data_IF_110189117651
#
_entry.id   IF_110189117651
#
_cell.length_a   1.000
_cell.length_b   1.000
_cell.length_c   1.000
_cell.angle_alpha   90.00
_cell.angle_beta   90.00
_cell.angle_gamma   90.00
#
_symmetry.space_group_name_H-M   'P 1'
#
loop_
_entity.id
_entity.type
_entity.pdbx_description
1 polymer ?
#
# COMPACT_ATOMS: atom_id res chain seq x y z
N UNK A 1 25.89 -18.75 12.78
CA UNK A 1 25.65 -18.45 13.88
C UNK A 1 26.49 -16.69 13.87
N UNK A 2 25.36 -15.61 13.27
CA UNK A 2 25.37 -14.62 13.40
C UNK A 2 23.89 -13.74 13.88
N UNK A 3 23.62 -13.30 15.10
CA UNK A 3 22.75 -12.94 15.42
C UNK A 3 22.44 -11.89 15.11
N UNK A 4 21.10 -10.81 14.48
CA UNK A 4 21.06 -9.24 14.78
C UNK A 4 19.99 -9.29 15.69
N UNK A 5 20.83 -8.41 16.77
CA UNK A 5 20.10 -8.33 17.87
C UNK A 5 19.73 -6.66 17.58
N UNK A 6 18.39 -6.43 16.82
CA UNK A 6 17.30 -5.26 16.59
C UNK A 6 16.15 -5.04 17.36
N UNK A 7 15.76 -6.61 17.11
CA UNK A 7 14.30 -6.62 17.84
C UNK A 7 14.20 -5.51 18.69
N UNK A 8 12.70 -4.67 18.69
CA UNK A 8 12.50 -3.75 19.57
C UNK A 8 12.74 -2.23 19.88
N UNK A 9 12.01 -1.44 18.39
CA UNK A 9 11.83 0.41 19.23
C UNK A 9 10.00 0.21 18.67
N UNK A 10 9.46 -0.09 19.53
CA UNK A 10 7.88 -0.10 19.21
C UNK A 10 7.92 1.78 19.88
N UNK A 11 8.30 2.78 19.82
CA UNK A 11 8.03 4.22 19.87
C UNK A 11 7.69 5.59 18.89
N UNK A 12 6.54 6.10 19.05
CA UNK A 12 5.76 7.34 18.80
C UNK A 12 6.37 7.98 17.46
N UNK A 13 5.50 8.47 16.88
CA UNK A 13 5.13 9.50 15.92
C UNK A 13 6.66 10.18 15.67
N UNK A 14 6.57 9.84 14.06
CA UNK A 14 7.38 10.59 13.26
C UNK A 14 6.20 10.11 12.12
N UNK A 15 4.63 10.38 12.20
CA UNK A 15 4.23 10.44 10.03
C UNK A 15 5.30 11.14 9.92
N UNK A 16 6.56 11.29 9.36
CA UNK A 16 6.69 11.73 7.98
C UNK A 16 5.49 11.53 7.04
N UNK A 17 4.56 12.54 7.31
CA UNK A 17 4.01 12.85 5.98
C UNK A 17 4.13 12.42 4.21
N UNK A 18 4.59 10.97 3.78
CA UNK A 18 4.89 11.27 2.76
C UNK A 18 4.04 11.79 1.85
N UNK A 19 4.71 12.65 0.95
CA UNK A 19 3.57 13.09 -0.17
C UNK A 19 3.41 11.95 -1.42
N UNK A 20 2.34 12.07 -1.85
CA UNK A 20 1.84 11.16 -2.13
C UNK A 20 3.06 10.16 -3.40
N UNK A 21 3.92 11.30 -3.90
CA UNK A 21 5.74 11.02 -5.02
C UNK A 21 6.13 10.02 -4.23
N UNK A 22 6.29 10.00 -2.95
CA UNK A 22 6.97 9.61 -1.92
C UNK A 22 6.79 8.21 -1.59
N UNK A 23 5.32 8.10 -0.90
CA UNK A 23 4.41 7.20 -0.63
C UNK A 23 4.56 6.18 -2.24
N UNK A 24 4.31 6.77 -3.37
CA UNK A 24 4.56 5.65 -4.84
C UNK A 24 5.69 5.28 -4.83
N UNK A 25 6.87 6.22 -4.71
CA UNK A 25 8.08 5.92 -5.45
C UNK A 25 8.58 4.79 -4.01
N UNK A 26 7.94 4.48 -2.76
CA UNK A 26 8.69 3.83 -2.23
C UNK A 26 7.69 2.08 -1.93
N UNK A 27 6.85 2.34 -2.72
CA UNK A 27 5.64 1.12 -3.05
C UNK A 27 6.37 0.20 -3.76
N UNK A 28 6.57 1.39 -4.90
CA UNK A 28 7.44 1.30 -6.15
C UNK A 28 8.76 0.32 -6.06
N UNK A 29 9.84 0.46 -4.76
CA UNK A 29 10.84 -0.06 -4.46
C UNK A 29 10.45 -1.54 -4.24
N UNK A 30 9.04 -1.18 -3.26
CA UNK A 30 8.98 -2.71 -2.57
C UNK A 30 9.22 -2.95 -1.09
N UNK A 31 10.32 -2.02 -0.60
CA UNK A 31 10.81 -2.10 0.81
C UNK A 31 9.48 -1.74 1.59
N UNK A 32 8.49 -0.97 1.20
CA UNK A 32 7.98 -0.27 1.97
C UNK A 32 6.35 -0.91 2.01
N UNK A 33 5.68 -0.82 3.48
CA UNK A 33 4.44 -1.23 3.75
C UNK A 33 3.74 0.41 4.34
N UNK A 34 2.78 0.66 3.68
CA UNK A 34 1.65 1.73 4.22
C UNK A 34 0.71 0.93 5.00
N UNK A 35 0.60 1.38 6.30
CA UNK A 35 -0.92 1.24 7.16
C UNK A 35 -1.68 2.52 6.85
N UNK A 36 -2.79 2.46 6.76
CA UNK A 36 -3.66 3.66 6.36
C UNK A 36 -5.13 4.01 7.26
N UNK A 37 -5.71 4.94 7.48
CA UNK A 37 -6.57 4.60 8.49
C UNK A 37 -7.46 3.86 7.48
N UNK A 38 -8.49 3.18 8.63
CA UNK A 38 -9.61 2.37 7.74
C UNK A 38 -9.11 0.60 7.74
N UNK A 39 -7.84 0.39 8.70
CA UNK A 39 -6.73 -0.57 8.65
C UNK A 39 -6.93 -1.21 7.30
N UNK A 40 -6.66 -0.32 6.32
CA UNK A 40 -6.07 -0.08 5.39
C UNK A 40 -4.43 -0.72 5.00
N UNK A 41 -3.90 -0.83 3.66
CA UNK A 41 -3.07 -1.62 3.74
C UNK A 41 -2.23 -1.44 2.60
N UNK A 42 -1.30 -0.50 2.04
CA UNK A 42 -0.56 -0.68 0.44
C UNK A 42 0.47 -1.40 0.66
N UNK A 43 0.61 -2.18 -0.21
CA UNK A 43 2.11 -2.97 -0.31
C UNK A 43 2.64 -3.30 -2.05
N UNK A 44 3.64 -3.56 -2.25
CA UNK A 44 3.93 -4.01 -3.60
C UNK A 44 3.55 -5.62 -3.34
N UNK A 45 3.11 -6.03 -4.46
CA UNK A 45 2.56 -7.68 -4.70
C UNK A 45 3.05 -7.93 -5.77
N UNK A 46 3.67 -9.29 -5.94
CA UNK A 46 4.09 -9.70 -7.43
C UNK A 46 2.68 -10.82 -8.03
N UNK A 47 1.96 -10.70 -8.85
CA UNK A 47 1.14 -11.39 -9.19
C UNK A 47 1.16 -11.27 -10.94
N UNK A 48 0.80 -12.56 -11.17
CA UNK A 48 0.74 -13.38 -12.30
C UNK A 48 1.94 -12.79 -13.21
N UNK A 49 3.13 -13.02 -12.11
CA UNK A 49 4.57 -12.41 -12.71
C UNK A 49 4.52 -10.73 -12.92
N UNK A 50 3.66 -10.20 -12.58
CA UNK A 50 3.82 -8.41 -12.83
C UNK A 50 3.84 -8.16 -11.32
N UNK A 51 4.72 -6.79 -11.20
CA UNK A 51 4.69 -6.10 -9.71
C UNK A 51 3.42 -5.31 -9.94
N UNK A 52 2.97 -5.08 -8.86
CA UNK A 52 1.68 -4.46 -8.58
C UNK A 52 1.93 -3.55 -7.10
N UNK A 53 1.14 -2.62 -7.16
CA UNK A 53 0.62 -1.84 -5.98
C UNK A 53 -0.87 -2.21 -5.60
N UNK A 54 -0.97 -3.29 -4.34
CA UNK A 54 -1.89 -3.48 -3.59
C UNK A 54 -2.44 -3.18 -2.54
N UNK A 55 -4.52 -2.48 -2.80
CA UNK A 55 -4.65 -2.39 -1.90
C UNK A 55 -5.23 -3.75 -1.24
N UNK A 56 -5.02 -3.82 0.18
CA UNK A 56 -5.66 -4.55 1.14
C UNK A 56 -6.28 -4.01 2.27
N UNK A 57 -7.34 -4.78 3.00
CA UNK A 57 -8.13 -4.20 4.13
C UNK A 57 -9.54 -3.77 3.72
N UNK A 58 -9.88 -3.88 2.53
CA UNK A 58 -11.28 -3.11 1.82
C UNK A 58 -12.45 -4.17 2.40
N UNK A 59 -13.48 -3.15 2.47
CA UNK A 59 -14.89 -3.94 3.03
C UNK A 59 -15.34 -3.92 0.96
N UNK A 60 -16.60 -4.86 0.94
CA UNK A 60 -17.20 -4.88 -0.24
C UNK A 60 -18.26 -3.34 -0.60
N UNK A 61 -18.34 -3.11 0.55
CA UNK A 61 -19.21 -1.32 0.84
C UNK A 61 -17.66 -0.44 0.26
N UNK A 62 -16.59 -0.30 0.38
CA UNK A 62 -15.82 0.55 -0.01
C UNK A 62 -15.19 0.52 -1.70
N UNK A 63 -15.69 -0.82 -2.39
CA UNK A 63 -15.14 -1.55 -3.75
C UNK A 63 -15.90 -0.44 -4.65
N UNK A 64 -16.84 0.24 -4.85
CA UNK A 64 -17.27 0.79 -5.30
C UNK A 64 -16.54 2.38 -5.16
N UNK A 65 -16.56 2.79 -4.11
CA UNK A 65 -15.75 4.23 -3.66
C UNK A 65 -14.08 4.05 -4.70
N UNK A 66 -13.46 2.99 -4.07
CA UNK A 66 -12.07 3.03 -4.43
C UNK A 66 -12.23 2.46 -5.73
N UNK A 67 -13.24 2.08 -6.81
CA UNK A 67 -12.95 1.78 -7.96
C UNK A 67 -13.26 3.61 -8.83
N UNK A 68 -14.31 4.29 -8.22
CA UNK A 68 -14.61 5.49 -8.62
C UNK A 68 -13.15 6.79 -8.18
N UNK A 69 -12.12 5.96 -7.25
CA UNK A 69 -11.30 7.13 -7.18
C UNK A 69 -10.21 6.22 -8.10
N UNK A 70 -10.25 5.44 -9.16
CA UNK A 70 -9.61 5.20 -10.26
C UNK A 70 -8.63 3.89 -10.10
N UNK A 71 -9.08 3.36 -8.45
CA UNK A 71 -8.30 1.46 -8.52
C UNK A 71 -9.19 0.74 -9.25
N UNK A 72 -8.58 -0.37 -9.63
CA UNK A 72 -9.18 -1.51 -10.16
C UNK A 72 -8.82 -2.76 -9.72
N UNK A 73 -9.84 -4.02 -10.42
CA UNK A 73 -9.68 -4.63 -9.14
C UNK A 73 -10.15 -6.37 -10.26
N UNK A 74 -9.02 -7.23 -10.00
CA UNK A 74 -9.23 -8.45 -10.29
C UNK A 74 -9.48 -9.63 -9.86
N UNK A 75 -10.30 -10.43 -10.24
CA UNK A 75 -10.06 -12.06 -9.54
C UNK A 75 -9.16 -12.66 -9.93
N UNK A 76 -7.93 -13.08 -8.70
CA UNK A 76 -7.13 -13.48 -9.53
C UNK A 76 -6.93 -14.98 -7.88
N UNK A 77 -7.00 -16.57 -8.42
CA UNK A 77 -6.70 -17.63 -8.02
C UNK A 77 -8.38 -17.42 -6.99
N UNK A 78 -9.33 -17.45 -7.35
CA UNK A 78 -10.52 -16.82 -6.64
C UNK A 78 -10.69 -15.93 -5.98
N UNK A 79 -9.77 -15.18 -5.48
CA UNK A 79 -9.89 -13.81 -4.65
C UNK A 79 -9.61 -12.84 -5.77
N UNK A 80 -10.69 -11.82 -4.75
CA UNK A 80 -10.95 -10.55 -5.75
C UNK A 80 -9.80 -9.33 -4.59
N UNK A 81 -8.96 -9.04 -5.61
CA UNK A 81 -7.96 -8.31 -5.29
C UNK A 81 -7.88 -6.83 -5.77
N UNK A 82 -7.09 -5.83 -5.19
CA UNK A 82 -7.54 -3.92 -5.61
C UNK A 82 -6.38 -3.76 -5.63
N UNK A 83 -6.09 -3.09 -6.81
CA UNK A 83 -4.90 -2.67 -7.37
C UNK A 83 -4.65 -0.60 -7.24
N UNK A 84 -3.60 -0.14 -7.12
CA UNK A 84 -3.59 0.96 -7.93
C UNK A 84 -2.29 1.25 -9.44
N UNK A 85 -3.51 1.91 -10.01
CA UNK A 85 -2.41 1.97 -11.39
C UNK A 85 -0.97 2.35 -10.90
N UNK A 86 0.18 1.97 -12.28
CA UNK A 86 1.23 1.57 -12.20
C UNK A 86 1.81 3.17 -13.36
N UNK A 87 0.97 2.92 -14.28
CA UNK A 87 1.39 3.94 -15.74
C UNK A 87 0.98 5.32 -15.03
N UNK A 88 1.04 6.48 -15.66
CA UNK A 88 0.90 8.14 -15.59
C UNK A 88 -0.62 8.62 -14.56
N UNK A 89 -1.45 7.20 -14.61
CA UNK A 89 -2.33 7.87 -13.84
C UNK A 89 -1.88 7.03 -12.03
N UNK A 90 -1.27 6.80 -11.75
CA UNK A 90 -0.98 5.81 -10.56
C UNK A 90 -0.81 6.90 -9.45
N UNK A 91 -0.01 7.72 -9.37
CA UNK A 91 0.23 8.81 -8.67
C UNK A 91 -0.73 10.10 -8.29
N UNK A 92 -1.82 10.02 -9.08
CA UNK A 92 -3.07 10.85 -9.11
C UNK A 92 -3.81 9.75 -8.32
N UNK A 93 -4.17 8.54 -8.53
CA UNK A 93 -4.68 7.60 -7.90
C UNK A 93 -4.51 7.79 -6.62
N UNK A 94 -3.76 7.19 -6.50
CA UNK A 94 -2.49 7.23 -5.23
C UNK A 94 -3.22 8.48 -3.97
N UNK A 95 -2.64 9.54 -4.55
CA UNK A 95 -2.85 10.31 -3.97
C UNK A 95 -4.31 11.01 -3.22
N UNK A 96 -5.45 10.66 -4.31
CA UNK A 96 -6.71 10.71 -3.57
C UNK A 96 -7.13 9.41 -2.46
N UNK A 97 -6.67 8.31 -2.76
CA UNK A 97 -6.60 7.02 -1.69
C UNK A 97 -5.63 8.08 -0.28
N UNK A 98 -4.97 8.38 -0.69
CA UNK A 98 -4.37 9.49 0.93
C UNK A 98 -4.72 10.17 1.62
N UNK A 99 -5.81 11.13 0.77
CA UNK A 99 -6.16 12.45 0.69
C UNK A 99 -7.41 11.85 1.88
N UNK A 100 -8.10 10.66 1.44
CA UNK A 100 -9.64 10.13 2.12
C UNK A 100 -9.11 9.02 3.05
N UNK A 101 -7.88 8.31 2.76
CA UNK A 101 -7.38 7.45 4.04
C UNK A 101 -5.76 7.82 4.20
N UNK A 102 -5.63 8.90 5.61
CA UNK A 102 -4.45 9.28 5.78
C UNK A 102 -3.43 7.72 6.09
N UNK A 103 -2.07 8.34 5.87
CA UNK A 103 -1.40 7.30 6.16
C UNK A 103 -1.41 7.19 8.11
N UNK A 104 -1.29 6.21 8.85
CA UNK A 104 -1.16 6.00 10.31
C UNK A 104 0.37 5.49 10.52
N UNK A 105 0.68 4.26 9.84
CA UNK A 105 1.91 3.62 9.76
C UNK A 105 3.11 3.41 8.38
N UNK A 106 4.26 3.61 8.60
CA UNK A 106 4.92 3.07 7.47
C UNK A 106 6.08 2.35 8.20
N UNK A 107 6.26 1.02 7.21
CA UNK A 107 7.09 0.00 7.87
C UNK A 107 7.87 -0.52 6.84
N UNK A 108 8.78 -1.50 7.18
CA UNK A 108 9.69 -2.15 6.23
C UNK A 108 9.05 -3.45 5.72
N UNK A 109 8.75 -4.04 4.69
CA UNK A 109 8.66 -5.14 4.44
C UNK A 109 10.07 -6.18 4.58
N UNK A 110 9.60 -6.93 5.70
CA UNK A 110 10.65 -7.81 6.00
C UNK A 110 11.18 -8.49 4.54
N UNK A 111 12.45 -8.78 4.02
CA UNK A 111 12.41 -10.07 2.99
C UNK A 111 12.49 -11.32 3.56
N UNK A 112 11.38 -11.97 3.31
CA UNK A 112 11.12 -13.50 3.20
C UNK A 112 12.21 -14.12 2.25
#
# INVERSE_FOLDING_TARGET
>A
RVSPAWAANASATNVVALSPEQAFAALMDGRTILDLAEDLQLRRSRVMGAWRIELSGFTDTMRERLTAYGLFHEIISWKLRMFVPIDANGLAVLARVLDRFPIERVSEREAA
#
